data_IF_995644200243
#
_entry.id   IF_995644200243
#
_cell.length_a   1.000
_cell.length_b   1.000
_cell.length_c   1.000
_cell.angle_alpha   90.00
_cell.angle_beta   90.00
_cell.angle_gamma   90.00
#
_symmetry.space_group_name_H-M   'P 1'
#
loop_
_entity.id
_entity.type
_entity.pdbx_description
1 polymer ?
#
# COMPACT_ATOMS: atom_id res chain seq x y z
N UNK A 1 22.63 -60.20 -25.89
CA UNK A 1 23.07 -58.76 -24.83
C UNK A 1 21.56 -58.55 -24.92
N UNK A 2 21.28 -57.90 -23.24
CA UNK A 2 20.12 -57.64 -23.36
C UNK A 2 20.74 -56.51 -22.33
N UNK A 3 20.08 -55.12 -22.78
CA UNK A 3 20.37 -54.18 -21.58
C UNK A 3 19.01 -53.75 -21.00
N UNK A 4 19.22 -53.79 -20.01
CA UNK A 4 18.14 -53.31 -19.45
C UNK A 4 18.08 -52.00 -18.71
N UNK A 5 16.67 -51.55 -19.15
CA UNK A 5 16.69 -50.06 -19.23
C UNK A 5 16.08 -50.04 -17.94
N UNK A 6 16.46 -49.64 -16.86
CA UNK A 6 15.83 -49.34 -15.63
C UNK A 6 16.02 -47.82 -15.53
N UNK A 7 14.94 -46.37 -15.23
CA UNK A 7 15.47 -45.11 -15.58
C UNK A 7 14.49 -44.61 -15.25
N UNK A 8 14.34 -44.67 -14.03
CA UNK A 8 13.24 -43.31 -13.67
C UNK A 8 11.56 -43.04 -13.99
N UNK A 9 10.60 -43.61 -13.14
CA UNK A 9 9.49 -42.71 -13.14
C UNK A 9 10.01 -40.91 -12.16
N UNK A 10 10.20 -39.63 -12.94
CA UNK A 10 10.00 -38.80 -13.13
C UNK A 10 8.50 -38.81 -11.63
N UNK A 11 8.54 -38.74 -10.66
CA UNK A 11 7.48 -38.48 -10.09
C UNK A 11 7.52 -36.92 -10.30
N UNK A 12 6.70 -36.12 -10.88
CA UNK A 12 6.68 -35.24 -10.77
C UNK A 12 5.29 -34.73 -9.33
N UNK A 13 6.00 -34.34 -8.25
CA UNK A 13 5.20 -33.82 -7.53
C UNK A 13 4.78 -32.44 -7.85
N UNK A 14 3.36 -32.80 -8.75
CA UNK A 14 2.53 -31.72 -8.42
C UNK A 14 2.05 -31.67 -6.70
N UNK A 15 3.21 -30.95 -6.21
CA UNK A 15 2.74 -29.86 -5.23
C UNK A 15 1.17 -29.06 -5.48
N UNK A 16 0.06 -29.82 -5.65
CA UNK A 16 -1.18 -28.89 -5.85
C UNK A 16 -0.62 -27.17 -4.76
N UNK A 17 -0.20 -26.49 -5.77
CA UNK A 17 -0.46 -25.21 -5.46
C UNK A 17 -2.02 -24.90 -4.53
N UNK A 18 -2.48 -25.02 -3.44
CA UNK A 18 -3.70 -25.06 -3.28
C UNK A 18 -4.26 -23.77 -4.05
N UNK A 19 -5.71 -23.73 -4.91
CA UNK A 19 -5.91 -22.46 -4.81
C UNK A 19 -6.21 -21.45 -3.93
N UNK A 20 -6.08 -20.25 -4.13
CA UNK A 20 -5.95 -19.07 -2.90
C UNK A 20 -7.01 -18.94 -2.57
N UNK A 21 -7.72 -19.77 -1.28
CA UNK A 21 -8.73 -19.79 -0.94
C UNK A 21 -8.86 -18.92 0.47
N UNK A 22 -9.67 -17.37 0.13
CA UNK A 22 -10.55 -16.80 0.43
C UNK A 22 -9.53 -16.19 1.32
N UNK A 23 -8.79 -15.21 0.93
CA UNK A 23 -8.12 -13.77 1.48
C UNK A 23 -8.94 -13.51 2.64
N UNK A 24 -8.97 -13.65 3.85
CA UNK A 24 -9.70 -12.74 4.94
C UNK A 24 -9.67 -11.41 4.16
N UNK A 25 -10.96 -10.56 5.05
CA UNK A 25 -11.14 -9.14 4.60
C UNK A 25 -9.64 -8.44 5.06
N UNK A 26 -9.27 -8.88 6.18
CA UNK A 26 -8.34 -7.85 7.10
C UNK A 26 -7.28 -8.49 6.05
N UNK A 27 -6.83 -9.71 5.39
CA UNK A 27 -5.28 -9.68 4.36
C UNK A 27 -5.46 -9.34 3.17
N UNK A 28 -6.76 -9.25 2.40
CA UNK A 28 -7.39 -8.00 1.41
C UNK A 28 -7.00 -6.87 1.57
N UNK A 29 -7.58 -6.33 2.64
CA UNK A 29 -6.92 -5.12 3.31
C UNK A 29 -5.96 -4.72 2.99
N UNK A 30 -4.88 -5.24 3.79
CA UNK A 30 -3.53 -5.02 3.52
C UNK A 30 -2.98 -5.06 2.57
N UNK A 31 -3.32 -6.01 1.30
CA UNK A 31 -3.02 -6.31 0.08
C UNK A 31 -2.91 -5.20 -0.55
N UNK A 32 -4.26 -4.69 -0.43
CA UNK A 32 -4.66 -3.28 -1.04
C UNK A 32 -3.87 -1.86 -0.42
N UNK A 33 -3.29 -2.13 0.94
CA UNK A 33 -2.36 -0.72 0.87
C UNK A 33 -0.90 -1.00 0.58
N UNK A 34 -0.74 -2.27 0.39
CA UNK A 34 0.63 -2.56 -0.41
C UNK A 34 0.57 -1.89 -1.97
N UNK A 35 -0.31 -2.71 -2.47
CA UNK A 35 -0.76 -1.92 -3.95
C UNK A 35 -0.71 -0.63 -3.71
N UNK A 36 -1.24 -0.01 -2.95
CA UNK A 36 -1.23 1.49 -3.08
C UNK A 36 -0.06 2.11 -2.86
N UNK A 37 0.82 1.58 -1.87
CA UNK A 37 1.97 1.90 -1.83
C UNK A 37 3.13 1.97 -3.11
N UNK A 38 3.16 0.60 -3.45
CA UNK A 38 3.45 0.46 -4.78
C UNK A 38 2.96 1.90 -5.98
N UNK A 39 2.21 1.84 -6.50
CA UNK A 39 1.38 2.61 -7.38
C UNK A 39 1.39 3.81 -7.02
N UNK A 40 1.48 4.76 -5.50
CA UNK A 40 1.29 6.10 -5.04
C UNK A 40 2.19 6.40 -4.57
N UNK A 41 3.07 5.42 -3.88
CA UNK A 41 3.77 5.96 -2.34
C UNK A 41 5.18 6.85 -2.81
N UNK A 42 5.74 6.75 -3.62
CA UNK A 42 6.69 7.79 -4.02
C UNK A 42 6.30 8.71 -5.16
N UNK A 43 4.69 9.23 -5.62
CA UNK A 43 4.28 10.46 -6.34
C UNK A 43 3.68 11.37 -4.61
N UNK A 44 2.90 10.58 -3.86
CA UNK A 44 2.92 11.02 -2.79
C UNK A 44 3.97 11.65 -1.78
N UNK A 45 5.09 10.75 -1.70
CA UNK A 45 6.03 11.05 -1.24
C UNK A 45 7.41 12.47 -1.60
N UNK A 46 6.61 12.76 -3.31
CA UNK A 46 7.47 13.69 -3.83
C UNK A 46 6.49 15.11 -3.46
N UNK A 47 5.52 14.86 -3.06
CA UNK A 47 4.66 15.97 -3.00
C UNK A 47 4.33 16.32 -1.67
N UNK A 48 4.67 15.44 -0.82
CA UNK A 48 4.84 15.92 0.55
C UNK A 48 6.18 16.97 1.10
N UNK A 49 7.36 15.82 0.28
CA UNK A 49 8.55 16.75 0.17
C UNK A 49 8.73 18.05 -0.04
N UNK A 50 8.17 18.57 -1.24
CA UNK A 50 8.37 19.80 -2.05
C UNK A 50 7.36 20.69 -1.14
N UNK A 51 6.25 20.23 -0.95
CA UNK A 51 4.98 21.41 0.42
C UNK A 51 5.76 21.39 1.94
N UNK A 52 7.10 20.66 2.13
CA UNK A 52 7.53 20.13 3.85
C UNK A 52 6.79 19.68 4.81
N UNK A 53 6.07 19.34 4.45
CA UNK A 53 4.65 18.26 5.23
C UNK A 53 5.24 17.42 5.74
N UNK A 54 6.46 17.40 6.77
CA UNK A 54 7.30 16.78 7.47
C UNK A 54 6.53 15.27 8.54
N UNK A 55 5.32 15.45 8.81
CA UNK A 55 4.21 15.10 9.80
C UNK A 55 3.57 14.07 8.91
N UNK A 56 3.49 14.68 7.78
CA UNK A 56 2.44 13.38 6.86
C UNK A 56 4.09 12.51 6.02
N UNK A 57 5.20 13.01 5.46
CA UNK A 57 6.15 12.51 5.44
C UNK A 57 7.11 11.23 6.21
N UNK A 58 6.50 11.66 7.57
CA UNK A 58 7.02 10.23 8.52
C UNK A 58 5.88 9.02 8.66
N UNK A 59 4.24 9.95 8.55
CA UNK A 59 3.50 8.79 8.12
C UNK A 59 3.23 7.93 7.17
N UNK A 60 3.47 8.56 6.22
CA UNK A 60 3.94 7.75 4.68
C UNK A 60 5.30 6.68 5.09
N UNK A 61 6.14 7.05 5.55
CA UNK A 61 7.71 6.72 6.00
C UNK A 61 6.64 5.00 6.55
N UNK A 62 6.29 5.44 7.91
CA UNK A 62 5.55 4.27 8.84
C UNK A 62 4.51 3.56 7.70
N UNK A 63 3.88 3.60 6.89
CA UNK A 63 2.89 2.97 6.04
C UNK A 63 3.78 1.72 5.60
N UNK A 64 4.86 2.17 5.03
CA UNK A 64 6.13 1.52 4.23
C UNK A 64 6.83 0.50 5.19
N UNK A 65 6.97 0.96 6.42
CA UNK A 65 7.57 0.22 7.97
C UNK A 65 6.55 -1.13 8.15
N UNK A 66 5.05 -1.19 8.01
CA UNK A 66 4.53 -2.20 8.33
C UNK A 66 4.44 -2.89 7.45
N UNK A 67 4.84 -4.20 8.65
CA UNK A 67 5.20 -5.50 8.21
C UNK A 67 4.68 -6.73 8.91
N UNK A 68 3.85 -7.38 8.22
CA UNK A 68 3.77 -8.81 9.26
C UNK A 68 4.40 -10.30 9.36
N UNK A 69 5.03 -10.65 10.98
CA UNK A 69 5.80 -11.51 10.55
C UNK A 69 5.10 -13.15 10.37
N UNK A 70 5.89 -13.55 10.20
CA UNK A 70 5.43 -15.09 9.24
C UNK A 70 4.56 -15.96 10.07
N UNK A 71 4.31 -15.59 11.41
CA UNK A 71 3.53 -15.98 12.43
C UNK A 71 2.56 -15.37 13.24
N UNK A 72 2.36 -13.91 12.50
CA UNK A 72 1.24 -13.05 12.72
C UNK A 72 -0.40 -13.59 12.78
N UNK A 73 -0.88 -13.64 13.88
CA UNK A 73 -2.45 -13.56 14.07
C UNK A 73 -3.19 -12.80 13.04
N UNK A 74 -4.53 -13.09 13.35
CA UNK A 74 -5.54 -12.53 13.03
C UNK A 74 -6.04 -10.98 13.73
N UNK A 75 -5.47 -11.04 14.93
CA UNK A 75 -5.35 -10.10 15.64
C UNK A 75 -3.84 -8.91 15.59
N UNK A 76 -3.27 -9.61 15.20
CA UNK A 76 -1.81 -8.83 14.58
C UNK A 76 -2.27 -8.09 13.41
N UNK A 77 -3.14 -8.65 12.35
CA UNK A 77 -3.69 -8.14 11.18
C UNK A 77 -4.55 -7.07 11.58
N UNK A 78 -5.48 -7.23 12.52
CA UNK A 78 -6.37 -5.88 12.94
C UNK A 78 -5.57 -5.23 13.72
N UNK A 79 -4.78 -5.52 14.24
CA UNK A 79 -3.34 -4.35 15.02
C UNK A 79 -2.69 -3.32 14.19
N UNK A 80 -2.18 -3.75 12.64
CA UNK A 80 -1.67 -3.54 11.27
C UNK A 80 -2.44 -2.98 10.92
N UNK A 81 -3.49 -3.16 10.83
CA UNK A 81 -4.60 -2.15 10.36
C UNK A 81 -4.94 -0.89 10.81
N UNK A 82 -5.51 -1.02 12.14
CA UNK A 82 -5.61 -0.13 12.98
C UNK A 82 -3.98 0.92 12.68
N UNK A 83 -3.16 0.44 13.07
CA UNK A 83 -1.89 1.76 12.70
C UNK A 83 -2.10 2.24 11.28
N UNK A 84 -2.66 1.39 10.35
CA UNK A 84 -2.25 1.73 8.97
C UNK A 84 -3.07 2.81 8.79
N UNK A 85 -4.70 2.77 9.31
CA UNK A 85 -5.77 3.42 9.38
C UNK A 85 -5.27 5.21 10.11
N UNK A 86 -4.52 4.97 11.33
CA UNK A 86 -3.98 6.47 11.98
C UNK A 86 -3.12 6.97 10.93
N UNK A 87 -2.11 6.39 10.60
CA UNK A 87 -1.08 6.81 9.29
C UNK A 87 -1.89 7.16 8.18
N UNK A 88 -2.96 6.72 7.39
CA UNK A 88 -3.96 6.89 6.29
C UNK A 88 -5.30 8.61 6.89
N UNK A 89 -5.11 8.49 8.06
CA UNK A 89 -5.79 10.12 8.26
C UNK A 89 -5.13 10.79 8.50
N UNK A 90 -3.74 10.83 9.12
CA UNK A 90 -2.64 12.03 9.14
C UNK A 90 -2.50 12.64 7.64
N UNK A 91 -2.30 12.10 6.71
CA UNK A 91 -2.00 11.50 5.02
C UNK A 91 -3.29 12.46 4.81
N UNK A 92 -4.83 12.30 4.74
CA UNK A 92 -5.87 12.34 4.38
C UNK A 92 -6.01 13.67 4.71
N UNK A 93 -5.88 14.51 6.13
CA UNK A 93 -5.76 15.86 7.16
C UNK A 93 -4.41 16.75 6.73
N UNK A 94 -3.61 16.08 6.13
CA UNK A 94 -2.68 16.76 5.11
C UNK A 94 -2.93 17.09 4.09
N UNK A 95 -3.51 16.27 2.93
CA UNK A 95 -3.93 16.73 1.70
C UNK A 95 -4.82 17.36 1.52
N UNK A 96 -6.00 17.46 2.51
CA UNK A 96 -6.97 18.60 3.02
C UNK A 96 -6.52 19.74 3.00
N UNK A 97 -5.35 19.95 3.92
CA UNK A 97 -5.08 21.26 4.31
C UNK A 97 -4.26 21.78 3.09
N UNK A 98 -3.51 21.07 2.03
CA UNK A 98 -2.97 21.65 0.66
C UNK A 98 -3.44 23.15 0.39
N UNK A 99 -3.28 23.94 0.54
CA UNK A 99 -3.40 25.47 -0.25
C UNK A 99 -3.36 25.03 -1.37
N UNK A 100 -4.72 25.56 -1.76
CA UNK A 100 -5.20 26.09 -3.49
C UNK A 100 -4.35 26.22 -4.59
N UNK A 101 -2.78 27.35 -3.85
CA UNK A 101 -2.20 27.85 -4.72
C UNK A 101 -0.98 27.83 -4.23
N UNK A 102 -1.08 26.35 -4.33
CA UNK A 102 0.65 26.15 -3.60
C UNK A 102 1.68 26.31 -5.29
N UNK A 103 2.58 27.63 -5.37
CA UNK A 103 3.11 27.39 -6.43
C UNK A 103 4.49 26.08 -6.00
N UNK A 104 4.75 24.98 -6.56
CA UNK A 104 5.53 24.03 -6.28
C UNK A 104 7.05 24.77 -6.33
N UNK A 105 8.33 24.60 -5.89
CA UNK A 105 9.06 24.73 -6.86
C UNK A 105 9.48 23.71 -7.13
N UNK A 106 9.58 24.06 -8.27
CA UNK A 106 9.85 22.97 -10.00
C UNK A 106 10.98 22.11 -9.80
N UNK A 107 11.71 21.99 -8.85
CA UNK A 107 12.75 20.81 -8.45
C UNK A 107 12.76 19.61 -8.85
N UNK A 108 11.57 18.97 -9.12
CA UNK A 108 11.02 17.12 -9.49
C UNK A 108 10.42 16.96 -9.85
N UNK A 109 9.93 17.90 -11.66
CA UNK A 109 9.56 17.32 -13.06
C UNK A 109 7.96 17.29 -12.55
N UNK A 110 7.23 17.50 -11.46
CA UNK A 110 5.83 17.40 -11.10
C UNK A 110 5.48 18.73 -12.60
N UNK A 111 4.21 18.52 -13.01
CA UNK A 111 3.32 19.61 -13.96
C UNK A 111 3.47 21.05 -13.26
N UNK A 112 3.34 21.80 -13.62
CA UNK A 112 3.00 23.23 -13.27
C UNK A 112 1.40 23.21 -12.85
N UNK A 113 2.14 24.49 -11.81
CA UNK A 113 0.91 24.90 -10.94
C UNK A 113 -0.88 23.84 -10.88
N UNK A 114 -1.41 23.82 -12.19
CA UNK A 114 -2.74 23.24 -12.50
C UNK A 114 -2.57 21.96 -12.76
N UNK A 115 -1.49 21.31 -13.34
CA UNK A 115 -1.31 20.15 -12.83
C UNK A 115 -0.63 19.24 -11.12
N UNK A 116 -0.29 19.92 -10.52
CA UNK A 116 0.18 19.62 -9.07
C UNK A 116 -1.43 19.65 -8.18
N UNK A 117 -2.30 20.96 -8.20
CA UNK A 117 -3.64 20.69 -7.88
C UNK A 117 -4.53 19.58 -8.13
N UNK A 118 -4.16 19.10 -9.45
CA UNK A 118 -5.17 17.97 -9.98
C UNK A 118 -4.68 16.52 -9.06
N UNK A 119 -2.91 16.49 -9.42
CA UNK A 119 -2.35 15.64 -8.44
C UNK A 119 -2.72 15.25 -7.17
N UNK A 120 -3.04 16.58 -6.42
CA UNK A 120 -3.23 16.27 -5.00
C UNK A 120 -4.40 16.25 -5.41
N UNK A 121 -5.41 16.63 -5.47
CA UNK A 121 -7.64 16.00 -5.64
C UNK A 121 -6.75 14.62 -5.80
N UNK A 122 -6.30 14.25 -6.95
CA UNK A 122 -6.40 12.57 -7.36
C UNK A 122 -5.57 12.10 -6.24
N UNK A 123 -4.62 12.32 -5.78
CA UNK A 123 -3.88 11.24 -4.77
C UNK A 123 -4.90 11.45 -3.36
N UNK A 124 -4.84 12.13 -2.85
CA UNK A 124 -6.32 12.54 -1.85
C UNK A 124 -7.36 11.50 -2.03
N UNK A 125 -7.86 11.06 -3.09
CA UNK A 125 -9.13 10.65 -3.42
C UNK A 125 -8.57 9.19 -3.01
N UNK A 126 -7.30 8.68 -3.87
CA UNK A 126 -6.97 7.42 -3.27
C UNK A 126 -6.96 7.52 -2.06
N UNK A 127 -6.00 8.02 -1.44
CA UNK A 127 -5.77 8.03 0.22
C UNK A 127 -7.18 7.68 1.12
N UNK A 128 -8.28 8.45 0.50
CA UNK A 128 -10.07 8.23 0.94
C UNK A 128 -10.13 7.11 0.93
N UNK A 129 -9.79 6.44 -0.33
CA UNK A 129 -10.69 5.23 -0.59
C UNK A 129 -9.82 4.43 -0.14
N UNK A 130 -8.32 4.43 0.36
CA UNK A 130 -7.67 3.25 1.24
C UNK A 130 -8.32 3.32 2.35
N UNK A 131 -8.38 4.29 3.10
CA UNK A 131 -9.10 4.74 4.11
C UNK A 131 -10.04 4.00 4.63
N UNK A 132 -10.85 4.35 3.46
CA UNK A 132 -12.57 3.80 3.47
C UNK A 132 -12.47 1.79 3.85
N UNK A 133 -11.52 1.61 2.76
CA UNK A 133 -11.16 0.10 2.70
C UNK A 133 -10.54 -0.44 4.45
N UNK A 134 -9.65 0.14 4.30
CA UNK A 134 -9.20 -0.43 5.82
C UNK A 134 -10.07 -0.45 6.78
N UNK A 135 -11.47 1.02 7.21
CA UNK A 135 -12.24 1.00 8.10
C UNK A 135 -12.99 0.16 7.83
N UNK A 136 -13.63 -0.47 6.67
CA UNK A 136 -14.30 -1.55 6.36
C UNK A 136 -14.07 -2.95 7.15
N UNK A 137 -12.52 -3.33 6.78
CA UNK A 137 -11.78 -4.53 7.44
C UNK A 137 -11.68 -4.35 8.78
N UNK A 138 -11.78 -3.28 9.45
CA UNK A 138 -11.45 -3.33 11.36
C UNK A 138 -13.21 -3.35 11.95
N UNK A 139 -14.09 -3.22 10.99
CA UNK A 139 -15.23 -3.25 11.34
C UNK A 139 -16.15 -4.43 11.54
N UNK A 140 -15.24 -5.86 10.46
CA UNK A 140 -15.42 -6.93 10.32
C UNK A 140 -14.92 -7.97 11.10
#
# INVERSE_FOLDING_TARGET
>A
MNFTNRGHTAKCIHTAIAPYIDATVHEQALENVGSWLDAEGDTVGRMLAQTNQRKAGCALKALYQLHLRPDSTAEDLRCLLGDAKVHFEILLETFRTFPNHFEPQNAWSLPGCDGFEQQVCWSGARIEENLATVRHALTD
#
